data_IF_299873418777
#
_entry.id   IF_299873418777
#
_cell.length_a   1.000
_cell.length_b   1.000
_cell.length_c   1.000
_cell.angle_alpha   90.00
_cell.angle_beta   90.00
_cell.angle_gamma   90.00
#
_symmetry.space_group_name_H-M   'P 1'
#
loop_
_entity.id
_entity.type
_entity.pdbx_description
1 polymer ?
#
# COMPACT_ATOMS: atom_id res chain seq x y z
N UNK A 1 -17.74 -14.03 8.01
CA UNK A 1 -16.78 -14.54 6.72
C UNK A 1 -14.87 -14.09 7.33
N UNK A 2 -14.54 -13.61 8.43
CA UNK A 2 -13.53 -13.13 8.42
C UNK A 2 -12.69 -13.50 10.03
N UNK A 3 -13.55 -14.43 10.31
CA UNK A 3 -12.98 -15.02 11.69
C UNK A 3 -11.49 -15.30 11.82
N UNK A 4 -11.26 -16.30 10.80
CA UNK A 4 -9.44 -16.37 11.14
C UNK A 4 -8.38 -15.62 10.63
N UNK A 5 -8.84 -14.00 10.29
CA UNK A 5 -8.18 -13.16 9.96
C UNK A 5 -8.37 -12.13 11.33
N UNK A 6 -9.67 -11.85 12.00
CA UNK A 6 -9.83 -11.43 13.14
C UNK A 6 -8.90 -12.22 14.43
N UNK A 7 -9.61 -13.53 14.74
CA UNK A 7 -8.57 -14.09 15.67
C UNK A 7 -6.99 -14.27 15.38
N UNK A 8 -6.41 -13.62 14.68
CA UNK A 8 -5.30 -13.59 14.02
C UNK A 8 -4.44 -12.14 14.38
N UNK A 9 -5.45 -11.18 14.63
CA UNK A 9 -5.42 -10.13 15.00
C UNK A 9 -5.11 -8.94 13.64
N UNK A 10 -5.82 -9.82 12.37
CA UNK A 10 -5.11 -9.15 11.08
C UNK A 10 -6.27 -7.97 10.69
N UNK A 11 -5.77 -6.87 10.75
CA UNK A 11 -7.25 -5.88 9.96
C UNK A 11 -7.29 -5.61 8.80
N UNK A 12 -8.51 -5.57 8.37
CA UNK A 12 -8.79 -5.05 6.76
C UNK A 12 -8.89 -3.83 6.99
N UNK A 13 -8.12 -2.98 5.65
CA UNK A 13 -8.57 -1.79 5.62
C UNK A 13 -9.00 -1.65 4.19
N UNK A 14 -10.31 -0.52 4.03
CA UNK A 14 -10.68 -0.45 2.41
C UNK A 14 -9.55 0.42 1.79
N UNK A 15 -9.59 0.38 0.73
CA UNK A 15 -8.90 1.23 -0.03
C UNK A 15 -9.11 2.13 -0.32
N UNK A 16 -7.99 3.39 -0.14
CA UNK A 16 -8.11 4.92 -0.29
C UNK A 16 -7.99 5.56 -1.85
N UNK A 17 -8.87 5.90 -2.61
CA UNK A 17 -9.32 5.44 -3.89
C UNK A 17 -9.24 7.25 -4.63
N UNK A 18 -8.58 8.21 -3.84
CA UNK A 18 -8.58 9.34 -4.31
C UNK A 18 -7.34 9.56 -5.75
N UNK A 19 -7.97 9.44 -7.24
CA UNK A 19 -7.70 9.41 -8.57
C UNK A 19 -6.65 10.41 -8.80
N UNK A 20 -6.38 11.70 -8.68
CA UNK A 20 -5.57 12.67 -8.38
C UNK A 20 -4.64 11.86 -7.89
N UNK A 21 -4.17 11.67 -6.29
CA UNK A 21 -3.21 11.16 -6.13
C UNK A 21 -2.61 9.57 -6.59
N UNK A 22 -3.47 9.26 -6.63
CA UNK A 22 -3.25 7.41 -7.21
C UNK A 22 -2.15 8.05 -8.88
N UNK A 23 -2.76 8.41 -9.66
CA UNK A 23 -2.20 8.94 -10.59
C UNK A 23 -0.98 9.95 -10.62
N UNK A 24 -0.77 10.68 -9.53
CA UNK A 24 0.40 11.12 -9.39
C UNK A 24 1.33 10.10 -8.58
N UNK A 25 0.83 9.23 -7.69
CA UNK A 25 1.62 7.84 -7.31
C UNK A 25 2.51 7.33 -8.35
N UNK A 26 1.32 6.88 -9.10
CA UNK A 26 2.03 5.87 -10.17
C UNK A 26 3.14 6.53 -11.14
N UNK A 27 2.87 7.53 -11.35
CA UNK A 27 3.87 8.45 -12.57
C UNK A 27 5.42 9.09 -11.59
N UNK A 28 5.07 8.84 -10.67
CA UNK A 28 5.96 9.90 -9.73
C UNK A 28 7.44 8.18 -9.50
N UNK A 29 6.79 7.17 -8.62
CA UNK A 29 6.81 6.18 -8.59
C UNK A 29 7.51 4.78 -9.59
N UNK A 30 6.59 5.34 -11.16
CA UNK A 30 6.65 4.06 -12.04
C UNK A 30 6.28 2.84 -11.42
N UNK A 31 4.78 3.05 -10.80
CA UNK A 31 4.22 1.71 -10.25
C UNK A 31 2.99 1.68 -11.10
N UNK A 32 2.61 -0.01 -11.21
CA UNK A 32 1.01 -0.54 -11.92
C UNK A 32 0.48 0.21 -11.47
N UNK A 33 -1.21 -0.25 -11.56
CA UNK A 33 -2.08 0.51 -11.17
C UNK A 33 -2.28 0.24 -9.70
N UNK A 34 -1.87 -0.46 -9.75
CA UNK A 34 -2.38 -1.69 -8.58
C UNK A 34 -1.50 -1.41 -7.14
N UNK A 35 -0.52 -1.08 -7.14
CA UNK A 35 0.90 -0.96 -6.90
C UNK A 35 0.56 0.35 -6.18
N UNK A 36 0.20 1.01 -7.19
CA UNK A 36 -0.14 2.95 -6.66
C UNK A 36 -0.67 2.73 -5.48
N UNK A 37 -1.97 2.35 -5.79
CA UNK A 37 -3.28 2.24 -4.95
C UNK A 37 -2.67 1.33 -3.22
N UNK A 38 -2.28 0.60 -3.40
CA UNK A 38 -1.87 -0.32 -2.21
C UNK A 38 -0.94 1.20 -1.56
N UNK A 39 0.17 1.49 -2.44
CA UNK A 39 0.93 2.88 -2.01
C UNK A 39 0.06 3.81 -1.29
N UNK A 40 -0.30 4.63 -2.30
CA UNK A 40 -1.07 5.95 -1.34
C UNK A 40 -2.27 5.06 0.03
N UNK A 41 -2.78 3.92 -0.25
CA UNK A 41 -3.53 3.75 0.71
C UNK A 41 -2.70 3.68 2.05
N UNK A 42 -1.81 2.85 1.76
CA UNK A 42 -0.33 2.85 3.58
C UNK A 42 -0.63 4.28 3.60
N UNK A 43 -0.50 5.40 2.50
CA UNK A 43 -0.04 6.49 2.60
C UNK A 43 -1.20 7.44 3.62
N UNK A 44 -2.46 7.07 3.62
CA UNK A 44 -4.10 7.45 3.93
C UNK A 44 -3.29 7.29 5.38
N UNK A 45 -3.24 6.01 5.99
CA UNK A 45 -3.70 5.29 6.83
C UNK A 45 -2.19 5.34 7.54
N UNK A 46 -1.40 6.18 7.17
CA UNK A 46 -0.01 6.65 7.85
C UNK A 46 0.57 4.81 8.18
N UNK A 47 0.56 3.99 7.43
CA UNK A 47 1.44 2.81 7.47
C UNK A 47 2.65 2.92 6.31
N UNK A 48 3.70 2.91 7.37
CA UNK A 48 5.60 3.33 7.07
C UNK A 48 6.36 2.36 6.22
N UNK A 49 5.70 0.49 6.94
CA UNK A 49 6.35 -0.54 6.75
C UNK A 49 5.55 -0.81 5.56
N UNK A 50 5.76 -1.88 4.90
CA UNK A 50 5.53 -2.85 3.86
C UNK A 50 5.90 -4.49 3.78
N UNK A 51 5.54 -5.37 4.23
CA UNK A 51 5.69 -6.54 3.78
C UNK A 51 5.49 -7.61 2.68
N UNK A 52 6.45 -7.59 1.77
CA UNK A 52 6.19 -7.50 0.29
C UNK A 52 7.72 -8.05 -0.41
N UNK A 53 7.44 -8.79 -1.14
CA UNK A 53 8.70 -9.29 -2.07
C UNK A 53 8.81 -8.34 -3.59
N UNK A 54 7.65 -7.90 -3.51
CA UNK A 54 7.81 -6.37 -5.04
C UNK A 54 9.32 -5.64 -4.35
N UNK A 55 9.94 -5.38 -5.14
CA UNK A 55 11.27 -4.17 -5.24
C UNK A 55 10.55 -3.28 -5.91
N UNK A 56 9.64 -3.15 -6.90
CA UNK A 56 8.93 -2.03 -6.51
C UNK A 56 8.53 -0.55 -6.17
N UNK A 57 7.90 -1.31 -4.85
CA UNK A 57 7.89 -0.04 -3.80
C UNK A 57 9.13 0.13 -2.54
N UNK A 58 10.23 -0.19 -3.32
CA UNK A 58 11.30 0.16 -2.81
C UNK A 58 11.51 1.65 -3.67
N UNK A 59 10.78 2.19 -4.42
CA UNK A 59 10.93 3.64 -5.31
C UNK A 59 10.27 3.80 -4.32
N UNK A 60 8.91 4.05 -3.63
CA UNK A 60 7.84 4.70 -2.26
C UNK A 60 9.18 5.09 -1.43
N UNK A 61 9.55 6.76 -1.26
CA UNK A 61 10.07 7.17 -0.04
C UNK A 61 9.03 7.17 1.02
N UNK A 62 8.02 7.40 1.41
CA UNK A 62 7.43 7.23 2.28
C UNK A 62 7.51 5.59 3.16
N UNK A 63 7.45 4.28 2.09
CA UNK A 63 7.71 3.18 2.71
C UNK A 63 8.80 2.83 3.13
N UNK A 64 8.84 1.77 3.99
CA UNK A 64 10.09 0.89 4.58
C UNK A 64 9.87 -0.65 4.25
N UNK A 65 10.69 -0.99 2.81
CA UNK A 65 9.92 -2.48 2.40
C UNK A 65 10.90 -3.39 3.70
N UNK A 66 9.87 -4.58 4.29
CA UNK A 66 10.26 -5.35 5.10
C UNK A 66 10.08 -7.00 4.62
N UNK A 67 11.07 -7.52 4.64
CA UNK A 67 11.67 -9.27 3.93
C UNK A 67 10.32 -10.31 4.86
#
# INVERSE_FOLDING_TARGET
>A
MFGLLEDRGITILPDYQEVGEWREVMKKYKLLPNDALIAITCGHYGIKNIATFDEDFKRVKFLKVIP
#
